data_IF_023955783294
#
_entry.id   IF_023955783294
#
_cell.length_a   1.000
_cell.length_b   1.000
_cell.length_c   1.000
_cell.angle_alpha   90.00
_cell.angle_beta   90.00
_cell.angle_gamma   90.00
#
_symmetry.space_group_name_H-M   'P 1'
#
loop_
_entity.id
_entity.type
_entity.pdbx_description
1 polymer ?
#
# COMPACT_ATOMS: atom_id res chain seq x y z
N UNK A 1 14.03 12.59 14.28
CA UNK A 1 13.75 13.07 12.80
C UNK A 1 14.56 12.36 11.56
N UNK A 2 14.55 11.12 10.93
CA UNK A 2 15.45 10.86 9.72
C UNK A 2 14.97 11.22 8.84
N UNK A 3 16.14 12.01 8.41
CA UNK A 3 16.03 13.03 7.40
C UNK A 3 16.13 11.88 5.96
N UNK A 4 15.50 11.18 5.55
CA UNK A 4 15.59 9.93 4.20
C UNK A 4 16.09 10.79 3.07
N UNK A 5 17.77 10.06 3.51
CA UNK A 5 18.45 10.19 2.45
C UNK A 5 17.68 9.42 0.90
N UNK A 6 17.77 10.50 -0.17
CA UNK A 6 16.89 10.22 -1.50
C UNK A 6 17.92 9.37 -2.20
N UNK A 7 17.23 8.01 -2.57
CA UNK A 7 18.15 6.63 -3.35
C UNK A 7 18.06 7.52 -4.53
N UNK A 8 19.26 7.55 -4.97
CA UNK A 8 19.29 7.96 -6.36
C UNK A 8 18.80 6.73 -7.55
N UNK A 9 19.11 7.20 -9.08
CA UNK A 9 18.86 6.30 -10.07
C UNK A 9 20.05 5.16 -10.12
N UNK A 10 21.07 5.22 -9.56
CA UNK A 10 22.02 4.00 -9.74
C UNK A 10 21.65 2.97 -8.69
N UNK A 11 20.89 3.30 -7.20
CA UNK A 11 20.63 2.49 -6.88
C UNK A 11 19.64 1.48 -7.12
N UNK A 12 18.36 1.95 -7.58
CA UNK A 12 16.95 1.94 -8.19
C UNK A 12 17.27 0.73 -9.37
N UNK A 13 18.24 0.46 -9.96
CA UNK A 13 18.92 0.37 -11.14
C UNK A 13 19.48 -1.27 -10.41
N UNK A 14 20.16 -0.90 -9.58
CA UNK A 14 20.51 -2.15 -8.75
C UNK A 14 19.99 -2.88 -7.99
N UNK A 15 19.27 -2.43 -7.10
CA UNK A 15 17.96 -3.37 -6.91
C UNK A 15 17.09 -3.82 -7.65
N UNK A 16 16.90 -3.59 -8.86
CA UNK A 16 15.73 -3.98 -9.89
C UNK A 16 16.58 -5.32 -10.28
N UNK A 17 18.08 -5.09 -10.36
CA UNK A 17 18.97 -6.01 -11.35
C UNK A 17 19.05 -7.42 -10.10
N UNK A 18 19.08 -7.59 -8.54
CA UNK A 18 18.82 -7.86 -7.91
C UNK A 18 17.76 -8.93 -7.28
N UNK A 19 16.57 -8.36 -7.80
CA UNK A 19 15.40 -8.57 -7.78
C UNK A 19 14.65 -8.93 -8.93
N UNK A 20 14.67 -9.85 -9.93
CA UNK A 20 13.96 -10.05 -11.04
C UNK A 20 12.79 -10.06 -11.20
N UNK A 21 12.05 -10.96 -10.21
CA UNK A 21 10.60 -11.02 -9.92
C UNK A 21 10.13 -9.41 -9.32
N UNK A 22 10.39 -8.52 -9.50
CA UNK A 22 10.17 -6.66 -9.07
C UNK A 22 10.29 -6.06 -10.46
N UNK A 23 8.88 -5.64 -10.75
CA UNK A 23 9.31 -4.50 -12.04
C UNK A 23 8.84 -3.26 -12.00
N UNK A 24 9.22 -1.64 -12.38
CA UNK A 24 8.04 -0.97 -12.14
C UNK A 24 6.65 -0.71 -13.04
N UNK A 25 5.83 -0.24 -11.89
CA UNK A 25 4.62 -0.29 -12.57
C UNK A 25 3.87 0.89 -12.33
N UNK A 26 2.96 1.12 -12.58
CA UNK A 26 2.20 2.76 -12.71
C UNK A 26 0.78 2.08 -12.09
N UNK A 27 0.89 2.57 -10.68
CA UNK A 27 -0.29 2.20 -9.98
C UNK A 27 -2.20 2.62 -10.29
N UNK A 28 -2.43 1.89 -10.18
CA UNK A 28 -3.93 2.29 -10.54
C UNK A 28 -4.42 3.55 -9.87
N UNK A 29 -4.98 4.38 -10.67
CA UNK A 29 -5.81 5.69 -10.28
C UNK A 29 -7.13 5.18 -9.27
N UNK A 30 -6.83 5.16 -8.13
CA UNK A 30 -8.45 4.52 -7.57
C UNK A 30 -9.41 5.85 -7.66
N UNK A 31 -10.05 6.11 -8.37
CA UNK A 31 -11.31 7.09 -9.17
C UNK A 31 -12.58 7.16 -8.51
N UNK A 32 -13.02 5.99 -8.07
CA UNK A 32 -13.87 5.95 -7.18
C UNK A 32 -13.91 5.30 -5.85
N UNK A 33 -14.47 6.49 -4.29
CA UNK A 33 -14.41 5.46 -2.95
C UNK A 33 -15.29 4.12 -3.13
N UNK A 34 -14.66 3.07 -2.56
CA UNK A 34 -15.55 1.62 -2.63
C UNK A 34 -16.34 1.85 -1.56
N UNK A 35 -17.70 1.72 -2.19
CA UNK A 35 -18.87 2.08 -1.51
C UNK A 35 -18.58 1.00 -0.29
N UNK A 36 -18.94 0.89 0.73
CA UNK A 36 -18.91 -0.36 1.81
C UNK A 36 -17.81 -0.02 2.77
N UNK A 37 -16.81 0.59 2.73
CA UNK A 37 -15.70 0.70 3.42
C UNK A 37 -15.72 1.06 4.91
N UNK A 38 -16.58 2.17 4.72
CA UNK A 38 -16.84 2.57 6.34
C UNK A 38 -17.49 2.28 7.17
N UNK A 39 -18.31 0.61 6.44
CA UNK A 39 -19.19 0.03 7.25
C UNK A 39 -18.53 -1.31 7.74
N UNK A 40 -17.70 -1.93 6.97
CA UNK A 40 -16.55 -2.65 7.16
C UNK A 40 -15.70 -2.03 8.64
N UNK A 41 -15.08 -0.85 8.13
CA UNK A 41 -14.18 -0.35 9.04
C UNK A 41 -14.91 -0.25 10.23
N UNK A 42 -15.84 0.28 10.67
CA UNK A 42 -16.23 0.70 11.82
C UNK A 42 -17.28 -0.78 12.78
N UNK A 43 -17.26 -1.88 11.44
CA UNK A 43 -17.46 -3.02 12.41
C UNK A 43 -16.15 -4.01 12.95
N UNK A 44 -15.18 -3.53 12.29
CA UNK A 44 -13.78 -4.11 12.88
C UNK A 44 -13.36 -3.37 13.71
N UNK A 45 -13.57 -1.91 13.81
CA UNK A 45 -13.59 -1.19 14.68
C UNK A 45 -13.60 -1.10 16.36
N UNK A 46 -15.54 -1.80 16.22
CA UNK A 46 -16.42 -2.52 17.07
C UNK A 46 -15.41 -3.68 18.25
N UNK A 47 -14.97 -4.09 17.20
CA UNK A 47 -14.37 -5.93 17.55
C UNK A 47 -13.45 -6.10 17.86
N UNK A 48 -12.60 -4.72 17.39
CA UNK A 48 -11.57 -4.55 18.01
C UNK A 48 -11.11 -3.97 19.44
N UNK A 49 -12.31 -3.51 19.85
CA UNK A 49 -12.93 -2.64 20.92
C UNK A 49 -13.22 -3.57 21.98
N UNK A 50 -14.23 -4.31 21.63
CA UNK A 50 -14.66 -5.54 22.20
C UNK A 50 -13.75 -7.03 22.72
N UNK A 51 -12.85 -7.65 21.68
CA UNK A 51 -11.92 -8.13 22.24
C UNK A 51 -10.74 -7.42 22.79
N UNK A 52 -10.71 -6.20 23.00
CA UNK A 52 -9.40 -5.68 23.53
C UNK A 52 -7.86 -5.81 22.55
N UNK A 53 -8.07 -6.28 21.53
CA UNK A 53 -7.07 -6.41 20.20
C UNK A 53 -6.40 -4.86 20.09
N UNK A 54 -5.32 -5.16 20.55
CA UNK A 54 -3.98 -3.58 20.46
C UNK A 54 -3.70 -3.77 18.91
N UNK A 55 -3.78 -2.15 18.81
CA UNK A 55 -3.49 -1.56 17.99
C UNK A 55 -2.16 -2.19 17.12
N UNK A 56 -0.79 -2.55 18.26
CA UNK A 56 0.45 -3.57 17.62
C UNK A 56 0.14 -4.67 16.60
N UNK A 57 -1.42 -5.29 16.69
CA UNK A 57 -1.96 -6.79 16.25
C UNK A 57 -2.63 -6.07 14.69
N UNK A 58 -2.51 -4.99 14.63
CA UNK A 58 -3.84 -4.78 13.62
C UNK A 58 -2.66 -3.73 12.49
N UNK A 59 -2.40 -5.18 11.51
CA UNK A 59 -1.75 -4.80 10.53
C UNK A 59 -2.60 -4.48 9.13
N UNK A 60 -2.21 -3.29 8.64
CA UNK A 60 -2.86 -3.28 7.03
C UNK A 60 -2.32 -3.77 5.80
N UNK A 61 -3.35 -5.39 5.61
CA UNK A 61 -2.12 -5.81 4.55
C UNK A 61 -2.72 -4.83 3.18
N UNK A 62 -3.59 -4.79 2.89
CA UNK A 62 -4.12 -4.22 1.72
C UNK A 62 -3.03 -2.63 1.44
N UNK A 63 -2.32 -2.62 0.54
CA UNK A 63 -2.14 -1.29 0.09
C UNK A 63 -3.07 -0.16 -0.07
N UNK A 64 -4.43 -0.77 -0.08
CA UNK A 64 -5.53 0.23 -0.59
C UNK A 64 -5.49 1.50 0.45
N UNK A 65 -5.56 2.38 0.22
CA UNK A 65 -5.90 3.37 1.04
C UNK A 65 -7.20 3.88 1.00
N UNK A 66 -7.80 4.51 2.38
CA UNK A 66 -9.07 4.59 2.27
C UNK A 66 -9.60 5.66 1.83
N UNK A 67 -8.67 6.69 0.87
CA UNK A 67 -8.87 8.01 0.30
C UNK A 67 -8.24 7.66 -1.12
N UNK A 68 -9.35 8.56 -2.22
CA UNK A 68 -8.61 8.28 -3.41
C UNK A 68 -8.23 8.96 -3.90
N UNK A 69 -6.79 8.24 -4.52
CA UNK A 69 -5.54 8.72 -4.83
C UNK A 69 -6.09 9.26 -6.74
N UNK A 70 -5.90 10.39 -6.49
CA UNK A 70 -6.06 10.99 -8.31
C UNK A 70 -5.41 10.59 -9.26
N UNK A 71 -4.20 10.48 -8.76
CA UNK A 71 -2.97 10.29 -9.21
C UNK A 71 -2.24 9.01 -9.40
N UNK A 72 -2.13 8.32 -10.61
CA UNK A 72 -1.25 7.20 -10.59
C UNK A 72 0.35 7.94 -10.08
N UNK A 73 1.11 6.67 -9.22
CA UNK A 73 2.43 6.84 -9.15
C UNK A 73 3.31 5.73 -9.61
N UNK A 74 4.49 6.04 -9.40
CA UNK A 74 5.35 4.83 -10.03
C UNK A 74 5.91 3.88 -8.74
N UNK A 75 5.27 2.63 -8.66
CA UNK A 75 5.82 1.95 -7.69
C UNK A 75 6.19 0.73 -8.35
N UNK A 76 7.14 0.19 -7.36
CA UNK A 76 8.00 -1.38 -7.70
C UNK A 76 6.71 -2.35 -6.91
N UNK A 77 6.40 -3.88 -8.13
CA UNK A 77 5.42 -4.54 -7.46
C UNK A 77 6.13 -5.77 -8.50
N UNK A 78 5.59 -6.69 -7.56
CA UNK A 78 5.92 -8.18 -8.23
C UNK A 78 5.39 -8.14 -9.80
N UNK A 79 6.26 -9.09 -10.50
CA UNK A 79 5.92 -8.90 -11.81
C UNK A 79 4.32 -9.99 -11.92
N UNK A 80 3.83 -9.93 -12.64
CA UNK A 80 2.66 -10.31 -12.92
C UNK A 80 1.43 -10.04 -11.63
N UNK A 81 1.38 -9.07 -10.42
CA UNK A 81 0.54 -8.98 -9.59
C UNK A 81 -1.10 -7.93 -10.56
N UNK A 82 -1.90 -8.54 -10.15
CA UNK A 82 -3.06 -8.22 -10.84
C UNK A 82 -3.60 -6.79 -10.27
N UNK A 83 -2.97 -6.30 -8.80
CA UNK A 83 -3.44 -5.44 -8.19
C UNK A 83 -2.35 -4.34 -7.63
N UNK A 84 -2.15 -3.53 -8.15
CA UNK A 84 -0.85 -2.26 -8.12
C UNK A 84 -1.34 -0.67 -8.51
#
# INVERSE_FOLDING_TARGET
MMTGKTCGHGWYRRFLKRHHILSGWTSESITKARNGRTRLFTTLYKVLIEHKISSSRLFNMNETAFDTNKGSKRVVAVCGSHNV
#
